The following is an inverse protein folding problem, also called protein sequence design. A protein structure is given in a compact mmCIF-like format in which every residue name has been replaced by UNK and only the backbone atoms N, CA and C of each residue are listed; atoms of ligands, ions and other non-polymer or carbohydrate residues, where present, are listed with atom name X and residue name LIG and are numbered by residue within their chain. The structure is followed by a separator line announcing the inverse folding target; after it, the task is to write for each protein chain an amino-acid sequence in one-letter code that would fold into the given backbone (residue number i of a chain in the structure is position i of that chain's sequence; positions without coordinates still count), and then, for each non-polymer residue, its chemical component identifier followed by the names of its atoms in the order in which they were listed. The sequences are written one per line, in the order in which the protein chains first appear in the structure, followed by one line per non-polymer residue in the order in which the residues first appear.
data_IF_280935337328
#
_entry.id   IF_280935337328
#
_cell.length_a   1.000
_cell.length_b   1.000
_cell.length_c   1.000
_cell.angle_alpha   90.00
_cell.angle_beta   90.00
_cell.angle_gamma   90.00
#
_symmetry.space_group_name_H-M   'P 1'
#
loop_
_entity.id
_entity.type
_entity.pdbx_description
1 polymer ?
#
# COMPACT_ATOMS: atom_id res chain seq x y z
N UNK A 1 8.87 25.45 14.36
CA UNK A 1 9.89 26.39 13.56
C UNK A 1 9.37 25.61 11.94
N UNK A 2 9.08 26.20 11.22
CA UNK A 2 8.70 25.54 9.70
C UNK A 2 10.43 24.99 8.77
N UNK A 3 9.90 23.81 9.15
CA UNK A 3 11.19 23.43 8.09
C UNK A 3 11.01 23.94 6.64
N UNK A 4 11.93 24.67 5.88
CA UNK A 4 12.53 25.10 4.66
C UNK A 4 11.54 24.15 3.58
N UNK A 5 11.25 22.60 3.42
CA UNK A 5 10.65 21.67 3.05
C UNK A 5 9.58 22.20 2.70
N UNK A 6 8.67 22.29 4.14
CA UNK A 6 7.14 22.47 4.33
C UNK A 6 7.03 23.48 3.47
N UNK A 7 8.04 25.27 3.92
CA UNK A 7 7.36 26.17 3.17
C UNK A 7 7.34 26.05 1.78
N UNK A 8 8.71 25.57 1.01
CA UNK A 8 8.09 25.46 -0.07
C UNK A 8 7.15 24.74 -1.02
N UNK A 9 6.68 23.36 0.10
CA UNK A 9 5.97 22.98 -0.44
C UNK A 9 4.45 23.03 -0.41
N UNK A 10 4.13 23.75 0.61
CA UNK A 10 3.04 25.07 0.24
C UNK A 10 2.84 25.79 -0.54
N UNK A 11 4.37 26.76 -0.50
CA UNK A 11 4.27 27.69 -1.83
C UNK A 11 3.91 26.85 -3.52
N UNK A 12 4.58 25.97 -3.63
CA UNK A 12 4.38 25.05 -4.63
C UNK A 12 2.73 24.18 -4.94
N UNK A 13 2.35 23.93 -4.16
CA UNK A 13 1.06 23.71 -3.86
C UNK A 13 -0.66 24.65 -4.30
N UNK A 14 -0.09 25.80 -3.77
CA UNK A 14 -0.81 26.78 -4.19
C UNK A 14 -0.36 27.87 -5.47
N UNK A 15 0.85 27.10 -6.43
CA UNK A 15 1.29 28.10 -7.57
C UNK A 15 0.62 27.98 -8.70
N UNK A 16 -0.19 28.84 -9.47
CA UNK A 16 -0.99 29.11 -10.19
C UNK A 16 -0.36 28.58 -12.03
N UNK A 17 0.85 28.79 -11.58
CA UNK A 17 1.84 27.71 -12.67
C UNK A 17 1.58 25.97 -12.57
N UNK A 18 2.33 25.84 -11.52
CA UNK A 18 1.83 24.44 -11.17
C UNK A 18 0.39 23.86 -11.67
N UNK A 19 -0.90 24.66 -10.94
CA UNK A 19 -1.95 24.09 -11.81
C UNK A 19 -1.99 24.51 -13.13
N UNK A 20 -1.64 24.91 -13.68
CA UNK A 20 -1.75 25.66 -14.83
C UNK A 20 -0.95 24.04 -15.79
N UNK A 21 0.19 23.87 -15.13
CA UNK A 21 0.68 22.57 -15.95
C UNK A 21 -0.18 21.43 -15.40
N UNK A 22 -0.79 21.18 -14.45
CA UNK A 22 -1.54 20.20 -14.01
C UNK A 22 -2.71 20.29 -14.58
N UNK A 23 -3.53 20.87 -15.41
CA UNK A 23 -4.63 21.37 -16.26
C UNK A 23 -4.32 21.03 -17.78
N UNK A 24 -3.36 21.38 -17.86
CA UNK A 24 -2.54 20.80 -19.35
C UNK A 24 -1.96 19.51 -19.47
N UNK A 25 -1.67 18.92 -18.56
CA UNK A 25 -1.19 17.66 -18.33
C UNK A 25 -2.56 16.57 -18.39
N UNK A 26 -3.88 17.25 -17.78
CA UNK A 26 -4.53 16.43 -17.09
C UNK A 26 -5.46 16.14 -19.19
N UNK A 27 -5.38 17.38 -19.69
CA UNK A 27 -6.39 17.89 -20.96
C UNK A 27 -5.68 16.86 -22.05
N UNK A 28 -4.31 16.79 -21.85
CA UNK A 28 -3.79 16.25 -22.72
C UNK A 28 -3.62 14.56 -22.85
N UNK A 29 -4.05 14.06 -21.13
CA UNK A 29 -4.26 12.60 -20.90
C UNK A 29 -5.62 12.43 -21.56
N UNK A 30 -6.78 12.95 -21.28
CA UNK A 30 -7.92 13.10 -21.70
C UNK A 30 -7.79 12.91 -23.35
N UNK A 31 -6.86 13.79 -23.95
CA UNK A 31 -7.52 13.66 -25.48
C UNK A 31 -6.40 12.25 -25.87
N UNK A 32 -5.91 11.45 -25.41
CA UNK A 32 -4.94 10.28 -25.12
C UNK A 32 -6.00 9.30 -25.10
N UNK A 33 -6.78 9.40 -24.15
CA UNK A 33 -7.70 8.25 -23.99
C UNK A 33 -9.12 8.44 -24.99
N UNK A 34 -9.40 9.28 -25.42
CA UNK A 34 -9.92 9.54 -27.03
C UNK A 34 -9.50 8.75 -28.38
N UNK A 35 -8.24 8.82 -28.21
CA UNK A 35 -7.22 8.90 -29.42
C UNK A 35 -6.05 8.13 -28.99
N UNK A 36 -5.72 6.98 -28.87
CA UNK A 36 -4.62 6.53 -28.64
C UNK A 36 -3.24 7.01 -29.18
N UNK A 37 -3.56 7.59 -30.84
CA UNK A 37 -2.08 8.13 -31.71
C UNK A 37 -1.94 9.61 -31.22
N UNK A 38 -2.49 10.13 -30.35
CA UNK A 38 -2.36 11.61 -29.48
C UNK A 38 -1.28 11.58 -29.24
N UNK A 39 -0.55 12.82 -29.98
CA UNK A 39 0.65 13.21 -29.80
C UNK A 39 0.92 14.29 -28.13
N UNK A 40 1.26 13.79 -27.37
CA UNK A 40 1.64 14.84 -26.08
C UNK A 40 1.93 16.38 -26.45
N UNK A 41 1.32 17.35 -26.13
CA UNK A 41 1.76 18.74 -26.95
C UNK A 41 2.32 19.09 -25.09
N UNK A 42 3.05 19.49 -24.93
CA UNK A 42 3.95 19.50 -23.38
C UNK A 42 5.76 20.12 -23.91
N UNK A 43 6.05 21.19 -23.73
CA UNK A 43 7.76 21.83 -23.69
C UNK A 43 8.91 20.82 -22.74
N UNK A 44 9.64 20.80 -23.35
CA UNK A 44 10.94 20.05 -22.39
C UNK A 44 10.60 21.01 -20.59
N UNK A 45 10.76 22.40 -20.71
CA UNK A 45 10.80 23.08 -19.65
C UNK A 45 9.37 22.81 -19.09
N UNK A 46 8.34 22.32 -19.84
CA UNK A 46 7.36 22.61 -18.57
C UNK A 46 7.34 21.09 -17.95
N UNK A 47 7.74 19.89 -18.96
CA UNK A 47 7.99 18.98 -17.72
C UNK A 47 8.63 18.68 -17.01
N UNK A 48 10.02 19.18 -17.24
CA UNK A 48 10.97 19.39 -16.13
C UNK A 48 10.51 20.25 -14.71
N UNK A 49 9.50 21.42 -15.06
CA UNK A 49 8.86 22.05 -13.89
C UNK A 49 7.77 21.14 -13.24
N UNK A 50 7.04 20.58 -13.99
CA UNK A 50 5.94 19.56 -13.15
C UNK A 50 7.08 17.99 -12.52
N UNK A 51 8.42 18.05 -13.12
CA UNK A 51 9.21 16.83 -12.22
C UNK A 51 9.81 17.14 -11.11
N UNK A 52 9.78 18.79 -11.44
CA UNK A 52 10.66 19.30 -9.61
C UNK A 52 9.53 19.73 -9.31
N UNK A 53 8.42 19.83 -8.96
CA UNK A 53 6.89 20.00 -8.10
C UNK A 53 6.90 18.89 -7.88
N UNK A 54 6.81 17.63 -8.42
CA UNK A 54 6.34 16.53 -7.90
C UNK A 54 7.57 16.31 -6.83
N UNK A 55 8.89 16.35 -7.31
CA UNK A 55 9.87 16.03 -6.31
C UNK A 55 9.93 17.23 -4.84
N UNK A 56 9.51 18.28 -4.95
CA UNK A 56 9.20 18.91 -4.15
C UNK A 56 8.19 18.60 -2.67
N UNK A 57 7.21 18.36 -3.29
CA UNK A 57 5.63 17.94 -2.95
C UNK A 57 5.41 16.91 -2.34
N UNK A 58 6.46 15.94 -2.85
CA UNK A 58 6.45 14.21 -1.86
C UNK A 58 7.35 14.37 -1.04
N UNK A 59 7.94 15.40 -0.54
CA UNK A 59 8.90 15.10 0.86
C UNK A 59 7.78 16.44 1.59
N UNK A 60 6.57 16.52 1.57
CA UNK A 60 5.52 16.84 2.24
C UNK A 60 5.03 16.24 3.68
N UNK A 61 4.87 16.78 4.67
CA UNK A 61 4.43 16.19 5.99
C UNK A 61 2.69 15.66 5.25
N UNK A 62 2.40 16.86 4.65
CA UNK A 62 0.92 16.94 4.01
C UNK A 62 0.51 16.18 3.17
N UNK A 63 -0.93 14.94 3.33
CA UNK A 63 -1.04 14.36 2.45
C UNK A 63 -1.67 14.59 1.61
N UNK A 64 -2.19 16.11 0.91
CA UNK A 64 -3.05 16.60 -0.01
C UNK A 64 -1.37 16.73 -1.27
N UNK A 65 -0.53 17.56 -0.34
CA UNK A 65 0.87 17.23 -1.45
C UNK A 65 1.31 16.28 -1.97
N UNK A 66 1.49 15.15 -0.80
CA UNK A 66 1.97 14.17 -1.76
C UNK A 66 1.19 12.97 -2.76
N UNK A 67 -0.49 13.47 -2.31
CA UNK A 67 -1.24 12.90 -3.42
C UNK A 67 -1.24 13.61 -4.67
N UNK A 68 -0.88 14.76 -4.42
CA UNK A 68 -0.30 15.83 -5.45
C UNK A 68 0.59 15.67 -6.70
N UNK A 69 1.61 15.35 -6.04
CA UNK A 69 3.03 14.54 -6.32
C UNK A 69 2.46 12.94 -7.05
N UNK A 70 1.74 12.34 -6.29
CA UNK A 70 2.14 10.86 -6.85
C UNK A 70 0.68 10.96 -8.78
N UNK A 71 0.08 11.90 -8.58
CA UNK A 71 -0.90 12.18 -9.57
C UNK A 71 -0.01 12.68 -10.82
N UNK A 72 0.68 13.65 -10.51
CA UNK A 72 1.70 14.61 -11.26
C UNK A 72 2.70 12.86 -12.01
N UNK A 73 2.75 12.06 -11.38
CA UNK A 73 4.23 11.23 -11.86
C UNK A 73 3.14 10.33 -12.74
N UNK A 74 2.08 10.04 -11.97
CA UNK A 74 0.99 8.48 -12.54
C UNK A 74 0.58 9.34 -13.87
N UNK A 75 0.29 9.89 -14.03
CA UNK A 75 -0.52 10.69 -15.33
C UNK A 75 0.89 10.88 -16.28
N UNK A 76 2.52 11.49 -15.72
CA UNK A 76 3.19 11.74 -16.90
C UNK A 76 3.75 10.05 -17.21
N UNK A 77 3.66 9.24 -16.30
CA UNK A 77 3.61 7.88 -16.74
C UNK A 77 2.88 6.97 -17.70
N UNK A 78 1.97 7.37 -17.94
CA UNK A 78 0.70 7.09 -19.19
C UNK A 78 1.40 7.22 -20.68
N UNK A 79 1.88 8.62 -20.51
CA UNK A 79 2.89 8.65 -22.32
C UNK A 79 4.24 7.86 -21.94
N UNK A 80 4.24 6.88 -22.74
CA UNK A 80 5.20 6.19 -22.97
C UNK A 80 6.62 6.73 -23.75
N UNK A 81 6.37 7.80 -24.70
CA UNK A 81 7.16 8.86 -25.14
C UNK A 81 8.22 9.78 -24.75
N UNK A 82 7.67 10.33 -23.15
CA UNK A 82 8.34 10.80 -22.33
C UNK A 82 9.02 9.79 -21.18
N UNK A 83 9.09 8.82 -21.15
CA UNK A 83 9.36 7.75 -20.74
C UNK A 83 11.37 7.10 -21.25
N UNK A 84 11.03 7.69 -22.51
CA UNK A 84 12.61 7.69 -23.41
C UNK A 84 13.50 8.62 -22.41
N UNK A 85 12.85 9.78 -21.77
CA UNK A 85 14.33 10.79 -21.38
C UNK A 85 13.99 9.89 -19.77
N UNK A 86 15.74 9.45 -19.84
CA UNK A 86 16.42 8.77 -18.54
C UNK A 86 16.27 10.30 -17.20
N UNK A 87 16.17 11.67 -17.47
CA UNK A 87 16.25 12.07 -16.51
C UNK A 87 14.29 12.02 -15.64
N UNK A 88 13.44 11.95 -16.66
CA UNK A 88 11.88 11.81 -16.05
C UNK A 88 11.64 10.51 -15.62
N UNK A 89 12.65 9.48 -16.18
CA UNK A 89 11.73 7.69 -15.56
C UNK A 89 12.67 7.96 -13.71
N UNK A 90 13.67 8.81 -13.77
CA UNK A 90 14.90 8.83 -12.41
C UNK A 90 14.01 9.85 -11.64
N UNK A 91 13.32 10.47 -12.41
CA UNK A 91 12.77 11.41 -11.38
C UNK A 91 11.25 11.13 -10.78
N UNK A 92 10.66 9.97 -11.88
CA UNK A 92 9.54 9.18 -11.12
C UNK A 92 9.88 8.74 -10.70
N UNK A 93 10.91 7.56 -10.32
CA UNK A 93 11.50 6.71 -9.44
C UNK A 93 11.85 7.21 -7.90
N UNK A 94 12.29 8.92 -8.12
CA UNK A 94 12.71 9.48 -6.92
C UNK A 94 11.33 9.62 -6.08
N UNK A 95 10.22 10.46 -6.83
CA UNK A 95 9.16 10.41 -6.08
C UNK A 95 8.38 9.45 -5.60
N UNK A 96 7.98 8.49 -6.29
CA UNK A 96 7.69 6.64 -5.44
C UNK A 96 8.18 6.27 -4.79
N UNK A 97 9.65 6.67 -4.66
CA UNK A 97 10.76 6.14 -3.52
C UNK A 97 10.28 6.90 -2.59
N UNK A 98 10.25 8.08 -2.81
CA UNK A 98 9.94 9.53 -1.48
C UNK A 98 8.68 8.75 -0.76
N UNK A 99 7.48 8.79 -1.64
CA UNK A 99 6.56 8.28 -1.59
C UNK A 99 6.26 6.78 -0.45
N UNK A 100 6.95 5.90 -0.96
CA UNK A 100 6.87 4.68 -0.54
C UNK A 100 6.30 3.77 -1.26
N UNK A 101 5.73 4.03 -2.15
CA UNK A 101 4.79 3.36 -3.24
C UNK A 101 5.40 2.40 -4.53
N UNK A 102 5.97 1.08 -3.56
CA UNK A 102 6.86 0.32 -4.13
C UNK A 102 6.34 -0.78 -4.84
N UNK A 103 4.87 -1.16 -5.13
CA UNK A 103 4.27 -1.59 -6.00
C UNK A 103 4.65 -0.95 -7.44
N UNK A 104 4.37 0.65 -7.61
CA UNK A 104 4.35 1.33 -8.59
C UNK A 104 5.95 1.43 -8.92
N UNK A 105 6.54 1.14 -8.55
CA UNK A 105 8.14 1.14 -8.86
C UNK A 105 8.42 0.05 -9.24
N UNK A 106 7.89 -1.35 -8.73
CA UNK A 106 8.06 -2.63 -9.80
C UNK A 106 7.53 -2.76 -10.90
N UNK A 107 6.72 -1.53 -11.22
CA UNK A 107 5.94 -1.69 -12.86
C UNK A 107 7.04 -1.19 -13.41
N UNK A 108 7.45 -0.26 -12.84
CA UNK A 108 8.83 1.14 -13.51
C UNK A 108 9.98 0.83 -13.92
N UNK A 109 10.19 -0.19 -13.17
CA UNK A 109 11.86 -0.60 -12.90
C UNK A 109 12.17 -2.30 -12.10
N UNK A 110 13.15 -2.44 -13.00
CA UNK A 110 13.18 -4.07 -12.82
C UNK A 110 14.06 -4.06 -11.09
N UNK A 111 13.60 -4.82 -9.96
CA UNK A 111 13.68 -5.16 -8.51
C UNK A 111 15.28 -5.34 -8.50
N UNK A 112 16.18 -5.38 -9.36
CA UNK A 112 17.34 -5.76 -9.71
C UNK A 112 18.73 -4.89 -10.46
N UNK A 113 17.81 -3.83 -10.88
CA UNK A 113 18.62 -2.75 -11.72
C UNK A 113 18.62 -1.73 -10.52
N UNK A 114 20.17 -1.24 -10.76
CA UNK A 114 20.30 0.14 -9.95
C UNK A 114 20.24 1.16 -10.54
N UNK A 115 19.88 2.55 -10.19
CA UNK A 115 19.24 3.33 -11.42
C UNK A 115 20.27 4.29 -11.79
N UNK A 116 21.54 3.98 -10.78
CA UNK A 116 22.98 4.73 -11.48
C UNK A 116 23.34 5.79 -10.61
N UNK A 117 22.37 6.15 -9.82
CA UNK A 117 22.61 7.29 -8.85
C UNK A 117 21.74 7.02 -7.17
N UNK A 118 23.37 7.45 -6.23
CA UNK A 118 23.45 6.62 -5.16
C UNK A 118 22.70 6.76 -4.10
N UNK A 119 22.27 8.31 -4.31
CA UNK A 119 20.94 8.60 -3.43
C UNK A 119 19.28 7.87 -3.41
N UNK A 120 19.32 7.53 -5.08
CA UNK A 120 17.46 7.28 -5.13
C UNK A 120 18.23 5.66 -4.69
N UNK A 121 18.81 4.78 -4.86
CA UNK A 121 19.48 3.66 -4.82
C UNK A 121 19.54 3.23 -3.30
N UNK A 122 20.10 3.97 -2.54
CA UNK A 122 20.29 3.88 -1.19
C UNK A 122 18.88 4.39 0.05
N UNK A 123 18.42 5.12 -0.61
CA UNK A 123 16.64 5.53 -0.17
C UNK A 123 15.99 4.68 -0.31
N UNK A 124 15.84 3.59 -1.51
CA UNK A 124 15.56 2.87 -1.89
C UNK A 124 15.62 1.49 -1.14
N UNK A 125 16.73 1.35 -0.80
CA UNK A 125 17.53 0.03 -0.10
C UNK A 125 16.66 0.35 1.49
N UNK A 126 17.33 1.75 2.05
CA UNK A 126 16.69 1.81 3.30
C UNK A 126 14.73 1.83 3.59
N UNK A 127 14.39 2.63 2.69
CA UNK A 127 12.99 2.23 2.87
C UNK A 127 12.66 0.61 2.62
N UNK A 128 13.14 -0.14 1.76
CA UNK A 128 12.24 -1.64 1.30
C UNK A 128 12.89 -2.04 2.81
N UNK A 129 14.06 -1.84 3.51
CA UNK A 129 14.87 -2.28 5.03
C UNK A 129 13.32 -2.52 5.95
N UNK A 130 13.46 -0.95 5.88
CA UNK A 130 12.11 -0.25 6.92
C UNK A 130 10.81 -0.55 6.95
N UNK A 131 10.35 -1.13 5.77
CA UNK A 131 8.92 -1.47 5.47
C UNK A 131 8.75 -2.79 5.42
N UNK A 132 9.51 -3.78 5.55
CA UNK A 132 9.54 -4.96 5.39
C UNK A 132 8.75 -5.90 6.31
N UNK A 133 7.66 -6.67 5.94
CA UNK A 133 6.85 -7.17 6.59
C UNK A 133 7.00 -8.23 7.27
N UNK A 134 6.88 -9.11 8.23
CA UNK A 134 6.57 -10.55 8.66
C UNK A 134 6.54 -11.79 7.54
N UNK A 135 5.56 -11.40 6.39
CA UNK A 135 5.68 -12.39 5.35
C UNK A 135 5.99 -11.94 4.09
N UNK A 136 7.55 -11.16 4.74
CA UNK A 136 8.51 -11.26 3.40
C UNK A 136 8.06 -10.35 2.77
N UNK A 137 7.31 -9.44 2.28
CA UNK A 137 6.78 -8.57 1.69
C UNK A 137 7.05 -7.34 2.15
N UNK A 138 6.66 -6.09 0.91
CA UNK A 138 7.24 -4.97 1.20
C UNK A 138 6.13 -3.92 1.73
N UNK A 139 5.76 -3.04 2.72
CA UNK A 139 4.77 -2.45 2.84
C UNK A 139 4.85 -1.42 1.96
N UNK A 140 3.58 -0.75 1.92
CA UNK A 140 3.85 1.10 1.61
C UNK A 140 3.83 1.55 3.15
N UNK A 141 4.55 3.08 3.29
CA UNK A 141 4.92 3.59 4.19
C UNK A 141 3.48 3.99 5.13
N UNK A 142 2.40 4.03 4.52
CA UNK A 142 0.65 3.78 5.08
C UNK A 142 0.76 2.46 5.85
N UNK A 143 0.67 1.37 5.20
CA UNK A 143 0.97 -0.27 5.38
C UNK A 143 1.12 -0.08 6.99
N UNK A 144 2.39 0.24 7.05
CA UNK A 144 3.67 -0.01 7.91
C UNK A 144 3.33 0.77 9.12
N UNK A 145 2.69 2.06 9.12
CA UNK A 145 1.86 2.50 10.09
C UNK A 145 0.51 2.41 10.66
N UNK A 146 -0.16 1.76 10.08
CA UNK A 146 -1.18 1.07 10.65
C UNK A 146 -0.86 -0.27 11.12
N UNK A 147 -0.02 -1.22 10.61
CA UNK A 147 0.70 -2.63 11.28
C UNK A 147 1.27 -1.48 12.53
N UNK A 148 2.17 -1.33 12.51
CA UNK A 148 2.15 -0.70 14.16
C UNK A 148 1.59 -0.27 14.85
N UNK A 149 0.02 0.51 14.54
CA UNK A 149 -0.71 0.85 15.34
C UNK A 149 -1.79 -0.31 15.59
N UNK A 150 -1.85 -1.33 14.56
CA UNK A 150 -2.11 -2.52 14.93
C UNK A 150 -1.23 -3.41 16.19
N UNK A 151 -0.02 -3.16 16.18
CA UNK A 151 0.54 -4.19 17.58
C UNK A 151 -0.04 -3.11 18.56
N UNK A 152 0.58 -1.92 19.10
CA UNK A 152 -0.11 -1.26 19.51
C UNK A 152 -0.90 -1.42 20.58
N UNK A 153 -2.22 -1.36 19.96
CA UNK A 153 -3.67 -1.30 20.57
C UNK A 153 -4.02 -2.37 20.50
N UNK A 154 -4.90 -2.76 21.50
CA UNK A 154 -6.16 -3.76 21.83
C UNK A 154 -7.32 -3.77 20.75
N UNK A 155 -7.58 -2.39 20.35
CA UNK A 155 -8.65 -1.84 19.60
C UNK A 155 -8.31 -1.04 18.66
N UNK A 156 -8.64 -1.36 16.86
CA UNK A 156 -8.21 -0.61 16.33
C UNK A 156 -8.87 -0.94 15.33
N UNK A 157 -9.25 0.48 14.12
CA UNK A 157 -10.21 0.81 13.27
C UNK A 157 -9.48 1.26 11.93
N UNK A 158 -9.77 1.33 10.62
CA UNK A 158 -9.17 1.67 9.79
C UNK A 158 -10.16 1.84 8.83
N UNK A 159 -10.37 2.53 7.61
CA UNK A 159 -11.03 2.76 6.35
C UNK A 159 -9.67 3.08 5.25
N UNK A 160 -9.99 2.59 4.52
CA UNK A 160 -9.16 2.45 3.01
C UNK A 160 -9.29 1.95 1.97
N UNK A 161 -8.98 2.13 0.84
CA UNK A 161 -9.76 1.47 -0.77
C UNK A 161 -9.70 0.11 -0.20
N UNK A 162 -10.05 -0.27 -1.91
CA UNK A 162 -9.36 -1.98 -1.77
C UNK A 162 -8.15 -2.33 -2.12
N UNK A 163 -8.20 -1.27 -3.11
CA UNK A 163 -6.73 -1.21 -3.76
C UNK A 163 -5.38 -0.75 -2.44
N UNK A 164 -5.99 -0.39 -1.28
CA UNK A 164 -4.93 -0.51 -0.33
C UNK A 164 -4.24 -1.59 0.42
N UNK A 165 -4.82 -2.90 -0.01
CA UNK A 165 -4.10 -3.90 0.07
C UNK A 165 -4.59 -4.43 1.64
N UNK A 166 -5.72 -4.24 2.45
CA UNK A 166 -6.25 -4.56 3.63
C UNK A 166 -5.83 -5.86 3.77
N UNK A 167 -5.99 -7.00 3.12
CA UNK A 167 -5.81 -8.51 3.17
C UNK A 167 -4.42 -8.73 3.62
N UNK A 168 -3.48 -8.00 2.83
CA UNK A 168 -1.71 -7.85 3.33
C UNK A 168 -1.60 -7.53 4.71
N UNK A 169 -1.99 -6.53 5.17
CA UNK A 169 -1.78 -6.25 6.34
C UNK A 169 -2.44 -6.79 7.69
N UNK A 170 -3.55 -7.58 6.97
CA UNK A 170 -4.30 -8.45 7.58
C UNK A 170 -3.37 -10.16 7.94
N UNK A 171 -3.32 -10.50 6.99
CA UNK A 171 -2.20 -11.43 6.82
C UNK A 171 -0.65 -11.35 7.64
N UNK A 172 -0.27 -10.25 7.36
CA UNK A 172 0.95 -10.11 8.08
C UNK A 172 0.58 -10.12 9.70
N UNK A 173 -0.57 -9.46 9.50
CA UNK A 173 -0.70 -9.45 11.40
C UNK A 173 -1.31 -10.17 12.24
N UNK A 174 -1.89 -11.25 11.25
CA UNK A 174 -2.24 -12.73 11.67
C UNK A 174 -0.66 -13.51 11.96
N UNK A 175 0.23 -13.37 10.86
CA UNK A 175 1.55 -13.99 10.96
C UNK A 175 1.97 -13.53 12.37
N UNK A 176 2.31 -12.41 12.76
CA UNK A 176 3.17 -11.35 13.91
C UNK A 176 2.28 -12.19 14.73
N UNK A 177 1.08 -12.44 15.17
CA UNK A 177 0.33 -12.50 16.24
C UNK A 177 0.31 -14.46 16.48
N UNK A 178 0.54 -14.90 15.61
CA UNK A 178 1.18 -16.33 15.80
C UNK A 178 2.69 -16.49 16.36
N UNK A 179 3.71 -15.87 15.61
CA UNK A 179 5.27 -15.80 16.30
C UNK A 179 5.09 -14.86 17.56
N UNK A 180 4.35 -14.11 17.78
CA UNK A 180 4.63 -13.25 18.93
C UNK A 180 4.13 -14.03 20.40
N UNK A 181 2.80 -14.71 19.64
CA UNK A 181 2.18 -15.80 21.42
C UNK A 181 2.50 -16.93 21.26
N UNK A 182 3.67 -17.61 20.47
CA UNK A 182 4.19 -18.19 20.60
C UNK A 182 3.14 -20.21 19.82
N UNK A 183 2.46 -19.60 18.88
CA UNK A 183 1.25 -19.82 18.44
C UNK A 183 0.40 -20.23 19.57
N UNK A 184 -0.26 -19.44 20.86
CA UNK A 184 -0.91 -19.95 22.02
C UNK A 184 -2.23 -19.66 21.57
N UNK A 185 -2.83 -18.80 20.44
CA UNK A 185 -4.00 -17.79 20.71
C UNK A 185 -4.87 -18.50 19.55
N UNK A 186 -6.29 -18.29 19.83
CA UNK A 186 -7.27 -18.47 18.77
C UNK A 186 -7.43 -17.41 18.44
N UNK A 187 -7.53 -17.63 16.91
CA UNK A 187 -7.95 -15.90 16.30
C UNK A 187 -9.41 -16.06 15.83
N UNK A 188 -10.64 -15.22 15.11
CA UNK A 188 -11.82 -15.55 14.59
C UNK A 188 -11.63 -14.26 13.77
N UNK A 189 -11.78 -14.67 12.25
CA UNK A 189 -11.90 -13.44 11.63
C UNK A 189 -13.72 -13.36 11.56
N UNK A 190 -13.89 -11.97 11.46
CA UNK A 190 -15.35 -11.81 10.96
C UNK A 190 -15.48 -11.32 9.80
N UNK A 191 -15.94 -11.83 8.77
CA UNK A 191 -16.14 -11.22 7.16
C UNK A 191 -17.59 -10.59 7.01
N UNK A 192 -18.11 -10.00 6.07
CA UNK A 192 -19.50 -9.75 6.05
C UNK A 192 -20.28 -11.00 4.81
N UNK A 193 -19.76 -11.75 3.96
CA UNK A 193 -20.09 -12.77 3.45
C UNK A 193 -19.64 -13.88 3.32
N UNK A 194 -20.86 -15.14 2.75
CA UNK A 194 -19.60 -16.58 2.81
C UNK A 194 -18.87 -16.78 1.77
N UNK A 195 -18.96 -15.91 0.26
CA UNK A 195 -17.68 -16.30 -0.61
C UNK A 195 -16.24 -15.41 -0.05
N UNK A 196 -16.61 -14.40 0.82
CA UNK A 196 -15.25 -13.71 1.93
C UNK A 196 -14.58 -14.89 2.60
N UNK A 197 -15.39 -15.84 3.27
CA UNK A 197 -14.78 -17.04 3.93
C UNK A 197 -13.98 -18.00 3.18
N UNK A 198 -14.38 -18.54 2.53
CA UNK A 198 -13.74 -19.29 1.75
C UNK A 198 -12.71 -18.61 1.13
N UNK A 199 -12.23 -17.58 0.90
CA UNK A 199 -10.97 -16.14 0.16
C UNK A 199 -10.40 -16.42 1.62
N UNK A 200 -10.27 -16.23 2.91
CA UNK A 200 -10.18 -15.89 3.83
C UNK A 200 -9.54 -17.30 4.50
N UNK A 201 -10.25 -18.03 4.11
CA UNK A 201 -10.28 -19.47 4.87
C UNK A 201 -8.93 -19.88 3.99
N UNK A 202 -8.64 -19.95 3.06
CA UNK A 202 -7.59 -20.18 2.13
C UNK A 202 -6.43 -19.49 1.94
N UNK A 203 -6.56 -18.21 1.95
CA UNK A 203 -5.12 -17.38 2.34
C UNK A 203 -4.66 -18.03 3.86
N UNK A 204 -5.84 -17.92 5.02
CA UNK A 204 -5.06 -18.11 6.10
C UNK A 204 -4.61 -19.26 6.26
N UNK A 205 -5.01 -20.70 5.51
CA UNK A 205 -5.24 -21.93 5.12
C UNK A 205 -3.25 -22.17 5.04
N UNK A 206 -2.97 -21.45 4.14
CA UNK A 206 -1.45 -21.48 3.61
C UNK A 206 -0.75 -20.54 4.30
N UNK A 207 -1.22 -19.42 4.89
CA UNK A 207 -0.51 -18.88 5.99
C UNK A 207 0.60 -19.56 7.12
N UNK A 208 -0.90 -20.27 7.32
CA UNK A 208 -0.24 -21.39 8.95
C UNK A 208 0.09 -22.90 8.19
N UNK A 209 0.27 -23.04 7.16
CA UNK A 209 0.92 -24.40 6.70
C UNK A 209 1.99 -24.73 7.37
N UNK A 210 2.72 -24.01 8.06
CA UNK A 210 3.99 -24.47 8.79
C UNK A 210 3.77 -24.31 10.41
N UNK A 211 2.83 -23.96 11.02
CA UNK A 211 2.21 -24.00 12.06
C UNK A 211 1.05 -24.66 12.51
N UNK A 212 0.84 -25.10 13.90
CA UNK A 212 0.36 -26.03 14.56
C UNK A 212 -1.25 -25.57 14.44
N UNK A 213 -2.07 -24.74 13.55
CA UNK A 213 -3.01 -24.71 13.66
C UNK A 213 -3.81 -25.14 12.54
N UNK A 214 -5.30 -25.44 13.07
CA UNK A 214 -6.64 -25.65 12.28
C UNK A 214 -7.28 -24.49 12.03
N UNK A 215 -7.61 -24.86 10.81
CA UNK A 215 -8.35 -23.72 9.94
C UNK A 215 -10.18 -24.14 9.97
N UNK A 216 -10.80 -23.35 10.40
CA UNK A 216 -12.28 -23.62 10.34
C UNK A 216 -13.16 -23.10 9.94
N UNK A 217 -14.19 -23.40 9.19
CA UNK A 217 -15.12 -22.19 7.90
C UNK A 217 -16.23 -22.64 8.27
N UNK A 218 -16.68 -23.55 9.44
CA UNK A 218 -17.88 -24.17 9.70
C UNK A 218 -18.44 -23.48 10.98
N UNK A 219 -19.64 -22.96 11.22
CA UNK A 219 -20.19 -22.69 12.54
C UNK A 219 -20.27 -23.35 13.59
N UNK A 220 -20.53 -24.49 13.11
CA UNK A 220 -21.01 -25.44 13.48
C UNK A 220 -19.62 -25.97 14.46
N UNK A 221 -18.90 -26.25 15.41
CA UNK A 221 -17.93 -26.10 16.15
C UNK A 221 -17.75 -27.97 16.13
N UNK A 222 -17.40 -28.92 16.00
CA UNK A 222 -17.49 -30.34 15.77
C UNK A 222 -17.42 -30.88 17.30
N UNK A 223 -17.92 -31.35 18.33
CA UNK A 223 -18.09 -31.87 19.91
C UNK A 223 -16.67 -32.60 20.17
N UNK A 224 -15.59 -32.51 18.53
CA UNK A 224 -14.29 -33.47 18.71
C UNK A 224 -13.65 -31.86 19.02
N UNK A 225 -13.16 -30.67 18.87
CA UNK A 225 -12.73 -29.56 19.29
C UNK A 225 -13.26 -29.53 20.74
N UNK A 226 -14.16 -29.53 21.25
CA UNK A 226 -14.31 -29.50 22.62
C UNK A 226 -13.50 -30.18 23.65
N UNK A 227 -12.58 -31.19 23.17
CA UNK A 227 -12.08 -32.38 23.71
C UNK A 227 -10.33 -32.13 23.93
N UNK A 228 -10.23 -30.51 23.14
CA UNK A 228 -8.57 -30.99 22.89
C UNK A 228 -8.16 -29.51 22.93
N UNK A 229 -7.08 -29.14 23.57
CA UNK A 229 -6.56 -27.85 23.55
C UNK A 229 -6.07 -27.40 21.95
N UNK A 230 -7.17 -27.56 20.65
CA UNK A 230 -6.94 -27.15 19.50
C UNK A 230 -6.49 -25.22 19.45
N UNK A 231 -5.82 -24.98 18.71
CA UNK A 231 -5.07 -23.45 18.26
C UNK A 231 -5.56 -23.31 16.87
N UNK A 232 -7.10 -22.95 17.12
CA UNK A 232 -7.99 -22.37 16.02
C UNK A 232 -8.59 -21.41 15.29
N UNK A 233 -8.03 -21.37 14.12
CA UNK A 233 -8.95 -20.08 13.33
C UNK A 233 -10.46 -20.24 13.17
N UNK A 234 -11.27 -18.96 13.26
CA UNK A 234 -12.19 -19.27 12.57
C UNK A 234 -12.82 -18.43 11.62
N UNK A 235 -13.27 -18.75 10.41
CA UNK A 235 -14.00 -17.59 9.68
C UNK A 235 -14.96 -17.48 9.36
N UNK A 236 -16.37 -16.77 10.57
CA UNK A 236 -17.41 -16.32 10.20
C UNK A 236 -18.01 -15.18 9.63
N UNK A 237 -19.15 -15.25 8.97
CA UNK A 237 -20.08 -13.93 8.66
C UNK A 237 -20.88 -13.38 9.99
N UNK A 238 -21.48 -12.01 9.91
CA UNK A 238 -21.55 -11.36 10.69
C UNK A 238 -22.88 -11.87 11.55
N UNK A 239 -23.41 -12.13 10.79
CA UNK A 239 -25.14 -13.30 11.08
C UNK A 239 -24.89 -14.38 12.08
N UNK A 240 -23.32 -15.07 12.09
CA UNK A 240 -23.12 -15.89 13.18
C UNK A 240 -22.33 -15.75 13.86
N UNK A 241 -21.94 -14.56 14.30
CA UNK A 241 -21.17 -14.05 15.13
C UNK A 241 -22.37 -14.06 16.81
N UNK A 242 -22.94 -14.15 16.99
CA UNK A 242 -23.90 -13.85 18.21
C UNK A 242 -24.08 -15.91 18.50
N UNK A 243 -23.70 -16.61 17.43
CA UNK A 243 -23.75 -18.69 17.52
C UNK A 243 -22.95 -18.71 18.73
N UNK A 244 -21.98 -17.89 18.40
CA UNK A 244 -20.27 -18.48 19.13
C UNK A 244 -20.32 -18.13 20.50
N UNK A 245 -20.84 -16.49 20.42
CA UNK A 245 -20.25 -15.86 21.89
C UNK A 245 -21.10 -16.61 22.93
N UNK A 246 -22.04 -17.14 22.80
CA UNK A 246 -23.17 -17.43 23.78
C UNK A 246 -22.48 -19.34 23.83
N UNK A 247 -21.82 -19.77 23.06
CA UNK A 247 -21.28 -21.03 23.21
C UNK A 247 -20.16 -21.61 23.71
N UNK A 248 -19.51 -19.74 24.46
CA UNK A 248 -17.51 -20.45 25.13
C UNK A 248 -18.01 -20.15 26.82
N UNK A 249 -19.12 -19.84 27.03
CA UNK A 249 -19.86 -20.04 28.62
C UNK A 249 -19.31 -21.80 29.20
#
# INVERSE_FOLDING_TARGET
MNNLIAELSEKAFKDEYLINLIYNLEKNYCNKLLDEEFIIKLSDKELFDLMRFADILCRSSEAEHKNLSLKIVSLVYEFKELLQNQFIKLSIMNVLTKLGNFPSINLIWNKFENTGIDEIDLDLIIKRLYNKSPIQEIFTDEQLKIFNELKDNNHFSFSGSTSFGKSFIFEAFTKYLIEEHNQSDNIAFIVPTKALINQVSYKIRNLVKSYSYKVINSPEIPKILKKKRWKIYFCFYTRKVNFLLFRWD
#
